data_IF_963155932351
#
_entry.id   IF_963155932351
#
_cell.length_a   1.000
_cell.length_b   1.000
_cell.length_c   1.000
_cell.angle_alpha   90.00
_cell.angle_beta   90.00
_cell.angle_gamma   90.00
#
_symmetry.space_group_name_H-M   'P 1'
#
loop_
_entity.id
_entity.type
_entity.pdbx_description
1 polymer ?
#
# COMPACT_ATOMS: atom_id res chain seq x y z
N UNK A 1 -18.51 -12.27 5.71
CA UNK A 1 -17.74 -11.63 6.96
C UNK A 1 -16.96 -12.39 7.67
N UNK A 2 -15.64 -12.21 7.86
CA UNK A 2 -15.18 -12.69 9.27
C UNK A 2 -14.93 -11.45 10.26
N UNK A 3 -16.01 -11.74 10.92
CA UNK A 3 -15.73 -10.49 12.16
C UNK A 3 -14.69 -10.60 13.44
N UNK A 4 -13.49 -11.27 12.63
CA UNK A 4 -11.76 -11.59 13.65
C UNK A 4 -11.00 -10.65 13.34
N UNK A 5 -10.88 -9.39 13.71
CA UNK A 5 -9.98 -8.29 13.75
C UNK A 5 -9.06 -8.37 14.17
N UNK A 6 -8.67 -9.92 15.15
CA UNK A 6 -7.97 -10.13 15.43
C UNK A 6 -6.88 -11.28 15.38
N UNK A 7 -5.61 -11.56 14.17
CA UNK A 7 -5.05 -12.60 14.00
C UNK A 7 -4.10 -12.66 15.55
N UNK A 8 -4.34 -14.42 15.88
CA UNK A 8 -3.28 -14.75 17.14
C UNK A 8 -1.61 -15.29 15.74
N UNK A 9 -0.66 -15.23 16.58
CA UNK A 9 0.63 -15.72 16.25
C UNK A 9 0.54 -17.11 15.53
N UNK A 10 -0.39 -17.96 15.87
CA UNK A 10 -0.70 -19.25 15.28
C UNK A 10 -1.54 -19.26 14.74
N UNK A 11 -2.69 -18.12 14.33
CA UNK A 11 -3.59 -18.00 13.30
C UNK A 11 -2.82 -17.99 11.83
N UNK A 12 -3.12 -18.50 10.59
CA UNK A 12 -2.63 -18.29 9.07
C UNK A 12 -2.83 -17.28 8.92
N UNK A 13 -2.09 -16.21 7.64
CA UNK A 13 -2.18 -14.88 7.42
C UNK A 13 -3.55 -14.65 6.25
N UNK A 14 -4.88 -14.23 6.30
CA UNK A 14 -6.19 -14.39 5.70
C UNK A 14 -5.89 -14.96 4.08
N UNK A 15 -6.19 -15.57 3.31
CA UNK A 15 -5.84 -15.97 2.16
C UNK A 15 -6.15 -14.68 1.11
N UNK A 16 -7.57 -13.94 1.65
CA UNK A 16 -7.91 -12.84 1.05
C UNK A 16 -6.89 -11.76 0.81
N UNK A 17 -5.90 -11.90 1.71
CA UNK A 17 -4.82 -10.53 1.75
C UNK A 17 -3.10 -11.28 1.42
N UNK A 18 -3.23 -12.31 1.17
CA UNK A 18 -1.92 -13.22 0.57
C UNK A 18 -1.48 -12.69 -0.87
N UNK A 19 -2.58 -12.27 -1.71
CA UNK A 19 -2.12 -11.59 -3.27
C UNK A 19 -2.63 -10.36 -3.37
N UNK A 20 -2.12 -9.35 -3.67
CA UNK A 20 -2.74 -8.22 -4.11
C UNK A 20 -2.30 -8.35 -5.69
N UNK A 21 -3.43 -8.43 -6.52
CA UNK A 21 -3.19 -8.31 -7.86
C UNK A 21 -2.40 -6.76 -8.51
N UNK A 22 -1.67 -6.90 -9.89
CA UNK A 22 -0.94 -5.69 -10.49
C UNK A 22 -2.23 -4.25 -10.25
N UNK A 23 -3.43 -4.85 -10.74
CA UNK A 23 -4.26 -3.91 -10.98
C UNK A 23 -4.40 -2.85 -8.77
N UNK A 24 -4.64 -3.81 -8.62
CA UNK A 24 -5.13 -3.25 -7.19
C UNK A 24 -3.76 -2.67 -6.44
N UNK A 25 -2.65 -2.33 -7.27
CA UNK A 25 -1.32 -2.15 -6.45
C UNK A 25 -1.24 -1.13 -7.69
N UNK A 26 -1.54 -0.67 -8.83
CA UNK A 26 -1.61 0.55 -10.02
C UNK A 26 -2.60 1.02 -9.08
N UNK A 27 -3.61 0.99 -8.56
CA UNK A 27 -4.55 1.80 -7.98
C UNK A 27 -4.50 2.85 -6.68
N UNK A 28 -3.35 1.41 -5.75
CA UNK A 28 -3.24 1.84 -4.48
C UNK A 28 -1.83 3.14 -4.44
N UNK A 29 -1.12 2.91 -5.70
CA UNK A 29 -0.13 3.77 -6.01
C UNK A 29 -0.77 5.00 -6.86
N UNK A 30 -1.85 4.82 -7.46
CA UNK A 30 -2.51 6.23 -7.76
C UNK A 30 -3.22 6.98 -6.73
N UNK A 31 -3.64 6.08 -5.95
CA UNK A 31 -4.29 7.19 -4.49
C UNK A 31 -2.96 7.70 -3.59
N UNK A 32 -2.21 7.22 -3.62
CA UNK A 32 -1.23 7.79 -2.79
C UNK A 32 -0.38 8.99 -3.35
N UNK A 33 -0.23 8.87 -5.13
CA UNK A 33 0.46 9.84 -5.41
C UNK A 33 -0.49 11.43 -5.44
N UNK A 34 -1.75 10.96 -5.73
CA UNK A 34 -2.69 12.00 -5.44
C UNK A 34 -2.54 12.72 -3.94
N UNK A 35 -2.93 11.81 -3.33
CA UNK A 35 -2.27 12.29 -1.43
C UNK A 35 -1.34 13.30 -1.75
N UNK A 36 0.13 12.63 -2.16
CA UNK A 36 1.33 13.48 -1.75
C UNK A 36 1.12 15.03 -2.22
N UNK A 37 0.44 15.32 -3.91
CA UNK A 37 0.20 16.20 -4.80
C UNK A 37 -0.80 16.83 -3.52
N UNK A 38 -1.90 16.52 -3.05
CA UNK A 38 -2.61 17.27 -2.20
C UNK A 38 -1.80 17.87 -1.08
N UNK A 39 -1.08 16.88 -0.51
CA UNK A 39 -0.58 17.44 0.88
C UNK A 39 0.67 18.23 0.60
N UNK A 40 1.17 18.15 -0.36
CA UNK A 40 1.69 19.48 -1.18
C UNK A 40 1.41 20.69 -1.51
N UNK A 41 -0.05 20.84 -2.16
CA UNK A 41 -0.48 21.60 -2.51
C UNK A 41 -0.90 22.64 -0.86
N UNK A 42 -1.07 21.89 -0.26
CA UNK A 42 -2.24 22.40 0.99
C UNK A 42 -1.33 22.41 2.35
N UNK A 43 -0.37 21.61 2.75
CA UNK A 43 0.42 21.95 3.89
C UNK A 43 2.12 22.24 3.50
N UNK A 44 2.31 22.50 1.96
CA UNK A 44 3.60 22.47 1.35
C UNK A 44 5.00 21.70 1.27
N UNK A 45 4.57 20.56 2.01
CA UNK A 45 5.26 19.23 2.23
C UNK A 45 4.48 18.08 2.20
N UNK A 46 5.20 16.85 2.20
CA UNK A 46 4.64 15.43 2.18
C UNK A 46 4.52 14.83 3.35
N UNK A 47 3.67 14.00 3.91
CA UNK A 47 3.70 13.38 5.07
C UNK A 47 4.18 12.07 4.84
N UNK A 48 5.23 11.95 6.00
CA UNK A 48 6.06 11.14 6.08
C UNK A 48 5.65 9.55 6.17
N UNK A 49 4.46 9.42 6.37
CA UNK A 49 3.94 8.15 6.11
C UNK A 49 3.47 8.26 4.48
N UNK A 50 2.63 9.35 3.71
CA UNK A 50 2.11 9.12 2.98
C UNK A 50 3.44 8.86 1.98
N UNK A 51 4.89 8.98 1.91
CA UNK A 51 6.36 8.95 1.81
C UNK A 51 6.79 7.33 1.40
N UNK A 52 6.45 7.25 2.83
CA UNK A 52 6.64 5.63 3.17
C UNK A 52 6.07 4.52 2.69
N UNK A 53 4.66 4.93 2.39
CA UNK A 53 3.70 3.78 1.43
C UNK A 53 4.07 3.64 0.26
N UNK A 54 4.64 4.81 -0.63
CA UNK A 54 4.81 5.55 -1.80
C UNK A 54 6.17 4.65 -2.02
N UNK A 55 7.51 4.66 -1.11
CA UNK A 55 8.65 4.23 -1.28
C UNK A 55 8.05 2.57 -1.48
N UNK A 56 7.55 1.78 -0.13
CA UNK A 56 7.39 0.80 -0.31
C UNK A 56 6.30 -0.21 -1.64
N UNK A 57 5.80 1.01 -2.28
CA UNK A 57 4.58 0.55 -3.72
C UNK A 57 5.81 0.26 -4.62
N UNK A 58 6.93 1.32 -4.78
CA UNK A 58 8.01 1.56 -5.80
C UNK A 58 9.42 0.92 -5.50
N UNK A 59 9.38 -0.14 -4.41
CA UNK A 59 10.02 -1.49 -3.99
C UNK A 59 9.34 -2.65 -4.06
N UNK A 60 7.66 -2.96 -3.96
CA UNK A 60 7.34 -3.77 -4.49
C UNK A 60 7.16 -3.98 -6.21
N UNK A 61 6.88 -2.88 -7.47
CA UNK A 61 7.11 -2.80 -8.78
C UNK A 61 8.06 -3.06 -9.04
N UNK A 62 9.30 -2.71 -8.34
CA UNK A 62 10.76 -3.50 -9.02
C UNK A 62 10.86 -4.81 -8.77
N UNK A 63 10.22 -4.95 -7.23
CA UNK A 63 10.21 -7.06 -7.56
C UNK A 63 9.51 -7.26 -8.13
N UNK A 64 8.43 -7.01 -8.63
CA UNK A 64 7.37 -7.57 -9.83
C UNK A 64 8.40 -7.71 -10.95
N UNK A 65 9.07 -6.66 -11.18
CA UNK A 65 9.35 -6.53 -12.70
C UNK A 65 10.65 -7.40 -13.32
N UNK A 66 11.04 -7.91 -12.21
CA UNK A 66 12.31 -9.14 -12.03
C UNK A 66 11.69 -10.62 -11.96
N UNK A 67 10.38 -10.73 -11.52
CA UNK A 67 9.72 -11.95 -11.57
C UNK A 67 9.53 -12.56 -13.67
#
# INVERSE_FOLDING_TARGET
>A
MNDNLHLTPDDQFPEDLQKVSDNELQVLDSRIQRQLDHEMVIDGESDRETEFRHYELDVEFNDRDKR
#
